data_IF_013368804993
#
_entry.id   IF_013368804993
#
_cell.length_a   1.000
_cell.length_b   1.000
_cell.length_c   1.000
_cell.angle_alpha   90.00
_cell.angle_beta   90.00
_cell.angle_gamma   90.00
#
_symmetry.space_group_name_H-M   'P 1'
#
loop_
_entity.id
_entity.type
_entity.pdbx_description
1 polymer ?
#
# COMPACT_ATOMS: atom_id res chain seq x y z
N UNK A 1 6.95 20.23 50.67
CA UNK A 1 6.25 20.87 49.22
C UNK A 1 5.05 19.69 48.62
N UNK A 2 3.99 20.43 48.67
CA UNK A 2 2.52 19.80 48.85
C UNK A 2 2.41 19.29 47.73
N UNK A 3 1.84 18.14 48.03
CA UNK A 3 0.55 17.50 47.06
C UNK A 3 -0.80 17.56 47.31
N UNK A 4 -1.27 18.53 46.45
CA UNK A 4 -2.63 19.73 46.61
C UNK A 4 -3.59 18.69 45.74
N UNK A 5 -4.49 17.17 47.08
CA UNK A 5 -5.01 16.47 46.20
C UNK A 5 -6.27 17.64 45.42
N UNK A 6 -6.37 17.55 44.65
CA UNK A 6 -7.83 17.81 43.80
C UNK A 6 -9.02 17.44 44.30
N UNK A 7 -10.16 18.40 44.60
CA UNK A 7 -11.57 17.55 45.15
C UNK A 7 -12.28 17.03 44.41
N UNK A 8 -13.27 16.15 44.88
CA UNK A 8 -14.27 15.36 44.02
C UNK A 8 -15.23 16.20 43.21
N UNK A 9 -15.54 17.38 43.38
CA UNK A 9 -16.41 18.43 43.07
C UNK A 9 -15.61 18.42 40.99
N UNK A 10 -14.19 18.50 40.68
CA UNK A 10 -13.51 18.72 39.69
C UNK A 10 -13.75 17.22 38.29
N UNK A 11 -14.44 16.05 38.76
CA UNK A 11 -14.73 14.93 38.44
C UNK A 11 -15.73 15.19 37.79
N UNK A 12 -16.87 16.29 37.58
CA UNK A 12 -17.48 16.23 36.67
C UNK A 12 -17.69 17.01 35.74
N UNK A 13 -17.33 17.31 34.41
CA UNK A 13 -17.23 18.03 33.27
C UNK A 13 -17.16 17.04 31.93
N UNK A 14 -17.07 15.77 32.44
CA UNK A 14 -16.96 15.04 30.84
C UNK A 14 -18.35 14.29 31.39
N UNK A 15 -19.67 14.63 31.56
CA UNK A 15 -20.90 14.24 31.14
C UNK A 15 -21.09 13.81 29.30
N UNK A 16 -20.73 12.64 28.86
CA UNK A 16 -21.14 12.10 27.51
C UNK A 16 -22.82 13.32 26.77
N UNK A 17 -22.42 14.83 26.22
CA UNK A 17 -23.34 14.32 25.08
C UNK A 17 -23.91 13.12 24.61
N UNK A 18 -24.88 12.94 24.72
CA UNK A 18 -25.61 11.96 23.97
C UNK A 18 -25.51 12.29 22.52
N UNK A 19 -24.88 11.41 21.46
CA UNK A 19 -25.05 11.62 20.23
C UNK A 19 -26.31 12.41 19.39
N UNK A 20 -26.49 13.33 19.34
CA UNK A 20 -27.75 13.89 18.24
C UNK A 20 -28.19 13.12 16.99
N UNK A 21 -28.94 12.09 16.63
CA UNK A 21 -29.38 11.61 15.85
C UNK A 21 -29.57 12.39 14.87
N UNK A 22 -28.68 12.63 13.56
CA UNK A 22 -28.77 13.18 12.37
C UNK A 22 -27.40 13.54 12.09
N UNK A 23 -26.25 12.54 12.00
CA UNK A 23 -25.16 12.61 11.31
C UNK A 23 -25.14 11.83 9.80
N UNK A 24 -25.99 11.99 8.98
CA UNK A 24 -25.65 11.62 7.22
C UNK A 24 -23.88 10.90 7.68
N UNK A 25 -23.97 9.80 7.54
CA UNK A 25 -22.56 9.32 7.58
C UNK A 25 -21.84 9.71 6.29
N UNK A 26 -21.12 10.77 6.15
CA UNK A 26 -20.32 11.09 4.90
C UNK A 26 -19.30 10.07 4.68
N UNK A 27 -19.79 9.45 3.54
CA UNK A 27 -18.59 8.10 3.10
C UNK A 27 -17.27 8.92 2.80
N UNK A 28 -16.40 7.85 3.20
CA UNK A 28 -15.17 8.47 3.19
C UNK A 28 -14.45 8.49 1.58
N UNK A 29 -13.90 9.90 1.53
CA UNK A 29 -13.58 10.17 0.17
C UNK A 29 -12.12 9.15 -0.44
N UNK A 30 -11.50 9.13 0.71
CA UNK A 30 -10.05 8.12 0.56
C UNK A 30 -10.10 7.42 1.72
N UNK A 31 -9.52 6.17 1.33
CA UNK A 31 -9.70 4.70 1.80
C UNK A 31 -8.66 5.20 2.98
N UNK A 32 -7.39 6.03 3.39
CA UNK A 32 -6.98 7.10 4.73
C UNK A 32 -7.52 7.70 5.16
N UNK A 33 -9.13 8.06 4.87
CA UNK A 33 -9.58 8.61 6.04
C UNK A 33 -10.55 7.70 6.96
N UNK A 34 -10.43 6.72 6.56
CA UNK A 34 -11.23 5.47 7.47
C UNK A 34 -10.10 5.56 8.72
N UNK A 35 -10.74 5.54 10.01
CA UNK A 35 -9.93 4.80 11.20
C UNK A 35 -9.60 3.43 11.26
N UNK A 36 -8.37 2.70 11.49
CA UNK A 36 -7.75 1.58 12.16
C UNK A 36 -8.45 1.25 13.43
N UNK A 37 -8.71 -0.12 13.46
CA UNK A 37 -8.81 0.12 15.35
C UNK A 37 -8.09 -1.23 15.41
N UNK A 38 -7.82 -1.58 16.61
CA UNK A 38 -7.17 -2.49 17.39
C UNK A 38 -7.81 -2.74 18.58
N UNK A 39 -8.19 -4.05 19.11
CA UNK A 39 -9.07 -4.15 19.96
C UNK A 39 -9.06 -3.43 21.48
N UNK A 40 -7.94 -2.55 21.91
CA UNK A 40 -7.89 -1.01 22.47
C UNK A 40 -7.13 0.06 22.07
N UNK A 41 -7.37 0.46 20.72
CA UNK A 41 -6.99 1.79 19.90
C UNK A 41 -7.60 2.09 18.61
N UNK A 42 -8.35 3.20 18.55
CA UNK A 42 -8.55 3.61 16.84
C UNK A 42 -7.44 5.03 16.70
N UNK A 43 -6.41 4.26 15.48
CA UNK A 43 -5.49 5.09 14.72
C UNK A 43 -5.20 5.61 13.55
N UNK A 44 -4.88 6.35 13.20
CA UNK A 44 -4.47 6.72 11.39
C UNK A 44 -3.35 7.19 11.82
N UNK A 45 -1.83 6.63 11.83
CA UNK A 45 -0.88 6.77 11.40
C UNK A 45 0.29 6.77 10.32
N UNK A 46 0.72 7.41 10.08
CA UNK A 46 0.95 7.04 8.32
C UNK A 46 2.60 7.71 8.32
N UNK A 47 3.53 7.40 7.70
CA UNK A 47 5.30 7.64 8.16
C UNK A 47 5.45 7.90 5.98
N UNK A 48 6.33 9.02 5.86
CA UNK A 48 6.91 9.52 4.74
C UNK A 48 8.88 8.92 5.51
N UNK A 49 9.00 7.78 4.92
CA UNK A 49 10.12 7.18 5.42
C UNK A 49 11.63 7.10 4.22
N UNK A 50 12.69 7.63 4.48
CA UNK A 50 13.92 7.74 3.19
C UNK A 50 14.93 7.09 4.01
N UNK A 51 15.56 6.06 3.03
CA UNK A 51 16.83 5.40 3.46
C UNK A 51 18.09 5.03 1.94
N UNK A 52 19.42 5.42 2.57
CA UNK A 52 20.48 5.27 1.71
C UNK A 52 21.03 4.20 1.52
N UNK A 53 21.72 3.51 0.29
CA UNK A 53 22.20 3.18 -0.16
C UNK A 53 23.88 3.11 0.98
N UNK A 54 24.52 2.12 1.22
CA UNK A 54 25.71 2.49 2.34
C UNK A 54 26.70 3.57 0.78
N UNK A 55 26.91 4.73 1.77
CA UNK A 55 27.78 5.52 1.27
C UNK A 55 27.27 6.66 0.14
N UNK A 56 25.82 5.81 0.11
CA UNK A 56 25.39 6.81 -0.89
C UNK A 56 25.12 6.54 -2.72
N UNK A 57 26.04 5.25 -2.59
CA UNK A 57 26.67 4.42 -3.74
C UNK A 57 25.31 4.36 -4.33
N UNK A 58 25.48 4.62 -5.79
CA UNK A 58 24.31 3.84 -6.92
C UNK A 58 24.14 2.81 -7.14
N UNK A 59 23.16 1.82 -6.16
CA UNK A 59 23.64 0.40 -6.53
C UNK A 59 22.63 0.05 -7.04
N UNK A 60 21.43 0.83 -7.10
CA UNK A 60 20.10 0.32 -7.59
C UNK A 60 19.84 0.19 -9.27
N UNK A 61 20.59 -0.70 -9.57
CA UNK A 61 20.42 -1.29 -11.00
C UNK A 61 19.27 -2.00 -11.57
N UNK A 62 18.96 -2.48 -12.82
CA UNK A 62 17.60 -2.83 -12.80
C UNK A 62 17.19 -4.48 -12.04
N UNK A 63 18.65 -5.51 -12.12
CA UNK A 63 18.39 -6.31 -10.87
C UNK A 63 18.16 -5.83 -9.72
N UNK A 64 19.57 -5.36 -9.56
CA UNK A 64 18.85 -4.88 -8.33
C UNK A 64 17.27 -4.44 -7.58
N UNK A 65 16.72 -4.03 -8.31
CA UNK A 65 15.60 -2.91 -8.23
C UNK A 65 14.87 -4.72 -8.54
N UNK A 66 14.42 -4.90 -9.55
CA UNK A 66 13.82 -6.19 -9.74
C UNK A 66 13.60 -6.83 -8.47
N UNK A 67 14.67 -7.48 -7.93
CA UNK A 67 14.84 -8.30 -6.67
C UNK A 67 14.13 -7.02 -5.41
N UNK A 68 14.38 -6.28 -5.20
CA UNK A 68 13.82 -5.31 -4.23
C UNK A 68 12.17 -5.23 -4.02
N UNK A 69 12.01 -4.66 -5.56
CA UNK A 69 10.34 -5.17 -5.92
C UNK A 69 9.91 -6.04 -5.62
N UNK A 70 10.38 -7.10 -5.51
CA UNK A 70 9.77 -8.56 -4.79
C UNK A 70 10.20 -8.73 -3.55
N UNK A 71 11.63 -8.76 -3.11
CA UNK A 71 11.36 -8.44 -1.62
C UNK A 71 10.86 -7.99 -0.43
N UNK A 72 10.41 -6.22 -1.04
CA UNK A 72 9.99 -5.47 -0.03
C UNK A 72 8.72 -6.04 0.36
N UNK A 73 7.49 -6.41 -0.62
CA UNK A 73 6.09 -6.73 -0.19
C UNK A 73 6.50 -8.09 0.57
N UNK A 74 7.04 -8.80 0.08
CA UNK A 74 7.16 -9.72 1.14
C UNK A 74 7.45 -9.37 2.57
N UNK A 75 8.51 -8.71 2.86
CA UNK A 75 8.85 -8.54 4.07
C UNK A 75 8.08 -7.73 4.91
N UNK A 76 7.47 -6.60 4.07
CA UNK A 76 6.14 -5.83 4.43
C UNK A 76 5.17 -6.69 5.08
N UNK A 77 4.83 -7.69 4.22
CA UNK A 77 3.79 -8.75 4.42
C UNK A 77 4.02 -9.44 5.69
N UNK A 78 5.08 -9.82 5.84
CA UNK A 78 5.60 -11.38 7.00
C UNK A 78 5.49 -10.87 7.94
N UNK A 79 5.95 -9.28 8.55
CA UNK A 79 5.92 -8.29 9.62
C UNK A 79 4.67 -7.55 9.92
N UNK A 80 3.60 -7.86 9.12
CA UNK A 80 2.33 -6.95 8.86
C UNK A 80 2.69 -5.78 8.98
N UNK A 81 3.48 -5.02 8.21
CA UNK A 81 3.55 -3.39 7.78
C UNK A 81 2.31 -3.67 6.93
N UNK A 82 1.88 -2.15 7.01
CA UNK A 82 1.37 -1.54 6.13
C UNK A 82 1.94 -0.87 4.63
N UNK A 83 2.10 -1.78 3.66
CA UNK A 83 2.97 -0.47 2.65
C UNK A 83 2.34 0.19 1.81
N UNK A 84 1.76 1.17 1.68
CA UNK A 84 1.34 1.66 0.93
C UNK A 84 1.80 2.12 -0.61
N UNK A 85 3.02 2.77 -0.63
CA UNK A 85 3.75 3.26 -1.83
C UNK A 85 5.34 2.85 -1.79
N UNK A 86 5.98 2.75 -2.38
CA UNK A 86 7.72 2.96 -2.52
C UNK A 86 7.74 3.42 -3.61
N UNK A 87 9.19 3.94 -3.40
CA UNK A 87 9.79 4.43 -4.74
C UNK A 87 11.61 4.21 -4.72
N UNK A 88 11.66 3.61 -5.86
CA UNK A 88 13.37 3.75 -5.90
C UNK A 88 14.22 4.49 -6.38
N UNK A 89 15.09 5.10 -6.41
CA UNK A 89 16.12 6.00 -7.00
C UNK A 89 17.81 4.90 -6.61
N UNK A 90 18.52 5.62 -8.03
CA UNK A 90 19.49 4.70 -7.72
C UNK A 90 20.55 4.54 -6.54
N UNK A 91 20.34 5.44 -5.58
CA UNK A 91 21.02 4.87 -4.23
C UNK A 91 20.41 5.18 -3.11
N UNK A 92 18.76 5.63 -3.46
CA UNK A 92 17.98 5.86 -1.63
C UNK A 92 16.25 5.10 -2.29
N UNK A 93 15.94 4.78 -1.65
CA UNK A 93 14.60 4.20 -1.16
C UNK A 93 13.96 5.20 -0.49
N UNK A 94 12.40 5.15 -0.53
CA UNK A 94 10.96 6.24 -0.45
C UNK A 94 9.93 5.03 0.04
N UNK A 95 9.73 5.45 1.31
CA UNK A 95 8.29 4.52 1.45
C UNK A 95 7.07 5.12 2.15
N UNK A 96 6.15 5.17 1.80
CA UNK A 96 4.73 5.03 2.65
C UNK A 96 4.19 4.37 3.55
N UNK A 97 4.20 4.46 4.47
CA UNK A 97 3.90 3.56 5.39
C UNK A 97 3.19 3.72 6.47
N UNK A 98 2.01 2.75 6.49
CA UNK A 98 1.02 3.25 8.21
C UNK A 98 1.52 2.14 8.96
N UNK A 99 1.26 2.35 10.28
CA UNK A 99 2.09 2.05 11.01
C UNK A 99 1.31 2.25 12.25
N UNK A 100 1.09 0.51 13.22
CA UNK A 100 0.41 0.59 14.25
C UNK A 100 0.36 1.43 15.81
N UNK A 101 -0.08 1.93 16.34
CA UNK A 101 0.50 2.40 17.63
C UNK A 101 1.46 1.73 18.72
N UNK A 102 1.35 0.49 18.42
CA UNK A 102 2.29 -0.43 18.94
C UNK A 102 3.83 -0.58 18.68
N UNK A 103 3.82 -0.17 17.10
CA UNK A 103 5.35 -0.08 16.51
C UNK A 103 5.98 0.79 16.49
N UNK A 104 6.87 0.91 17.22
CA UNK A 104 8.26 1.69 16.45
C UNK A 104 8.41 2.00 15.44
N UNK A 105 8.51 3.18 15.05
CA UNK A 105 9.09 3.48 13.37
C UNK A 105 11.00 2.96 13.25
N UNK A 106 11.39 3.19 14.25
CA UNK A 106 12.48 2.47 14.55
C UNK A 106 13.24 1.02 13.95
N UNK A 107 12.25 0.35 14.82
CA UNK A 107 12.08 -1.09 14.85
C UNK A 107 11.72 -1.58 13.06
N UNK A 108 10.65 -0.73 12.72
CA UNK A 108 10.28 -0.91 11.99
C UNK A 108 11.19 -1.12 10.38
N UNK A 109 11.79 0.39 10.25
CA UNK A 109 12.52 0.53 9.00
C UNK A 109 14.01 -0.37 9.57
N UNK A 110 14.30 -0.87 10.61
CA UNK A 110 15.31 -1.42 10.98
C UNK A 110 15.10 -2.96 10.23
N UNK A 111 13.86 -3.32 10.20
CA UNK A 111 13.46 -5.08 10.12
C UNK A 111 13.60 -4.97 8.69
N UNK A 112 12.91 -4.01 7.88
CA UNK A 112 12.81 -3.44 6.48
C UNK A 112 13.99 -3.57 5.95
N UNK A 113 15.15 -2.93 6.10
CA UNK A 113 16.75 -2.68 5.97
C UNK A 113 17.16 -3.69 5.92
N UNK A 114 17.28 -4.54 7.38
CA UNK A 114 18.21 -5.42 7.44
C UNK A 114 17.23 -6.59 6.53
N UNK A 115 15.88 -7.08 6.85
CA UNK A 115 15.35 -8.37 6.20
C UNK A 115 16.07 -8.01 4.10
N UNK A 116 15.03 -7.11 3.93
CA UNK A 116 16.01 -6.37 2.74
C UNK A 116 17.21 -6.92 1.99
N UNK A 117 18.39 -6.28 2.88
CA UNK A 117 19.49 -6.63 2.74
C UNK A 117 20.05 -8.18 2.57
N UNK A 118 19.80 -8.72 2.92
CA UNK A 118 19.94 -10.15 3.09
C UNK A 118 19.36 -10.97 2.45
N UNK A 119 18.16 -10.48 2.10
CA UNK A 119 17.50 -11.04 0.54
C UNK A 119 18.37 -10.91 -1.12
N UNK A 120 18.82 -9.29 -0.87
CA UNK A 120 19.45 -8.38 -2.03
C UNK A 120 21.14 -9.30 -1.98
N UNK A 121 21.72 -9.85 -1.15
CA UNK A 121 23.22 -10.31 -1.11
C UNK A 121 23.06 -11.88 -1.13
N UNK A 122 21.70 -12.45 -0.45
CA UNK A 122 21.80 -13.69 -1.47
C UNK A 122 21.56 -14.18 -3.12
N UNK A 123 20.29 -13.38 -3.58
CA UNK A 123 20.30 -13.33 -4.73
C UNK A 123 21.20 -12.71 -5.97
N UNK A 124 21.85 -11.58 -5.54
CA UNK A 124 22.61 -10.81 -5.93
C UNK A 124 24.55 -10.59 -5.47
N UNK A 125 25.17 -12.04 -5.58
CA UNK A 125 26.56 -11.98 -4.73
C UNK A 125 27.15 -11.12 -5.13
N UNK A 126 27.48 -10.58 -5.88
CA UNK A 126 28.29 -9.08 -6.58
C UNK A 126 28.63 -8.02 -5.82
N UNK A 127 27.08 -8.18 -5.11
CA UNK A 127 26.90 -6.62 -4.29
C UNK A 127 27.54 -7.16 -2.80
N UNK A 128 28.21 -7.96 -2.44
CA UNK A 128 29.36 -8.10 -1.38
C UNK A 128 30.57 -7.80 -1.75
N UNK A 129 30.99 -7.71 -3.11
CA UNK A 129 32.18 -7.31 -3.41
C UNK A 129 32.72 -6.04 -3.55
N UNK A 130 31.34 -5.32 -4.04
CA UNK A 130 30.89 -3.71 -4.28
C UNK A 130 30.93 -3.00 -2.42
N UNK A 131 30.38 -3.86 -1.90
CA UNK A 131 30.26 -2.84 -0.32
C UNK A 131 30.77 -3.23 1.11
N UNK A 132 31.29 -4.87 0.73
CA UNK A 132 31.17 -5.33 1.95
C UNK A 132 30.42 -6.30 2.50
N UNK A 133 30.74 -7.08 2.82
CA UNK A 133 29.70 -8.00 3.98
C UNK A 133 28.65 -7.26 5.09
N UNK A 134 27.22 -7.38 4.96
CA UNK A 134 26.43 -7.29 5.96
C UNK A 134 26.25 -6.02 5.80
N UNK A 135 26.41 -5.36 5.26
CA UNK A 135 25.71 -4.01 5.34
C UNK A 135 25.55 -3.06 4.11
N UNK A 136 24.15 -3.51 2.85
CA UNK A 136 23.41 -2.85 2.29
C UNK A 136 23.21 -1.58 2.31
N UNK A 137 22.81 -1.21 3.32
CA UNK A 137 21.91 0.43 3.61
C UNK A 137 22.47 1.53 4.56
N UNK A 138 22.90 2.57 4.75
CA UNK A 138 23.49 3.44 5.37
C UNK A 138 22.79 3.13 6.85
N UNK A 139 23.11 3.96 8.03
CA UNK A 139 22.53 3.28 9.09
C UNK A 139 21.54 4.25 9.71
N UNK A 140 21.54 5.78 9.23
CA UNK A 140 20.46 6.67 9.71
C UNK A 140 19.19 6.43 8.20
N UNK A 141 18.13 7.33 8.39
CA UNK A 141 16.95 6.94 8.23
C UNK A 141 16.49 8.71 8.03
N UNK A 142 15.54 8.93 6.80
CA UNK A 142 14.82 10.04 7.00
C UNK A 142 13.40 9.35 7.67
N UNK A 143 12.48 10.16 8.75
CA UNK A 143 11.11 9.92 8.53
C UNK A 143 10.33 11.01 8.94
N UNK A 144 9.13 11.38 8.19
CA UNK A 144 8.28 12.12 8.49
C UNK A 144 6.95 11.79 8.84
N UNK A 145 6.05 12.39 10.10
CA UNK A 145 3.98 12.34 9.55
C UNK A 145 4.10 12.54 8.56
N UNK A 146 2.77 11.93 7.90
CA UNK A 146 2.08 12.10 7.16
C UNK A 146 0.64 11.86 7.51
N UNK A 147 -0.26 13.47 7.29
CA UNK A 147 -1.46 13.16 7.30
C UNK A 147 -2.35 12.75 6.38
N UNK A 148 -3.46 11.97 6.72
CA UNK A 148 -4.28 11.25 5.55
C UNK A 148 -4.54 11.97 4.11
N UNK A 149 -4.96 13.32 4.44
CA UNK A 149 -4.88 13.89 3.16
C UNK A 149 -3.73 14.34 1.91
N UNK A 150 -2.58 14.27 2.82
CA UNK A 150 -1.19 14.80 2.16
C UNK A 150 -0.99 13.21 1.39
N UNK A 151 -1.91 12.18 1.81
CA UNK A 151 -1.11 10.98 0.85
C UNK A 151 -0.61 10.58 -0.61
N UNK A 152 -2.69 10.93 -0.60
CA UNK A 152 -2.76 10.82 -2.10
C UNK A 152 -2.21 12.14 -2.72
N UNK A 153 -1.82 13.68 -2.18
CA UNK A 153 -1.42 14.58 -2.50
C UNK A 153 0.52 13.90 -2.65
N UNK A 154 1.07 13.75 -1.61
CA UNK A 154 2.44 12.92 -1.99
C UNK A 154 2.44 11.89 -3.40
N UNK A 155 1.23 10.78 -3.63
CA UNK A 155 1.68 9.87 -4.55
C UNK A 155 1.29 10.55 -5.72
N UNK A 156 0.73 11.40 -5.49
CA UNK A 156 0.31 12.36 -7.42
C UNK A 156 1.80 12.89 -7.31
N UNK A 157 2.55 13.66 -6.19
CA UNK A 157 3.76 14.54 -6.51
C UNK A 157 4.88 13.31 -7.21
N UNK A 158 4.94 12.65 -6.27
CA UNK A 158 5.58 11.06 -6.79
C UNK A 158 5.41 10.75 -8.07
N UNK A 159 4.51 10.76 -8.64
CA UNK A 159 3.92 10.04 -10.24
C UNK A 159 4.34 11.32 -10.96
N UNK A 160 4.43 12.76 -10.56
CA UNK A 160 4.94 13.69 -11.57
C UNK A 160 6.09 13.93 -11.42
N UNK A 161 6.88 13.77 -10.46
CA UNK A 161 8.74 14.14 -10.21
C UNK A 161 9.10 12.89 -11.03
N UNK A 162 8.72 11.51 -10.84
CA UNK A 162 9.25 10.13 -11.70
C UNK A 162 9.75 10.88 -12.78
N UNK A 163 9.01 11.59 -13.83
CA UNK A 163 9.31 12.40 -15.13
C UNK A 163 10.63 13.06 -15.14
N UNK A 164 11.03 14.03 -13.87
CA UNK A 164 12.19 14.96 -13.97
C UNK A 164 13.01 14.15 -13.14
N UNK A 165 12.83 13.43 -12.49
CA UNK A 165 13.90 12.86 -11.48
C UNK A 165 14.56 11.00 -11.77
N UNK A 166 15.74 11.05 -11.72
CA UNK A 166 16.09 9.12 -11.63
C UNK A 166 15.79 8.53 -11.07
N UNK A 167 14.29 8.31 -11.09
CA UNK A 167 13.48 7.47 -10.26
C UNK A 167 13.42 5.91 -11.13
N UNK A 168 13.99 5.05 -10.27
CA UNK A 168 14.35 3.87 -11.08
C UNK A 168 13.03 2.63 -11.02
N UNK A 169 12.43 2.85 -10.24
CA UNK A 169 10.46 2.27 -9.84
C UNK A 169 10.02 3.03 -8.99
N UNK A 170 8.65 2.89 -9.19
CA UNK A 170 7.83 3.58 -8.49
C UNK A 170 6.22 2.47 -8.42
N UNK A 171 6.14 1.97 -7.17
CA UNK A 171 4.68 1.28 -7.13
C UNK A 171 4.47 2.09 -6.20
N UNK A 172 2.66 2.05 -6.47
CA UNK A 172 1.42 1.89 -5.58
C UNK A 172 1.18 0.89 -4.67
N UNK A 173 1.06 0.36 -3.65
CA UNK A 173 0.66 -1.15 -3.43
C UNK A 173 -0.14 -1.09 -2.97
N UNK A 174 -1.22 -0.14 -1.78
CA UNK A 174 -2.34 0.20 -1.52
C UNK A 174 -3.71 -0.07 -2.49
N UNK A 175 -3.31 -0.17 -4.13
CA UNK A 175 -4.13 -0.76 -4.67
C UNK A 175 -5.28 -1.41 -4.38
N UNK A 176 -4.57 -2.40 -3.88
CA UNK A 176 -5.39 -3.89 -3.46
C UNK A 176 -6.43 -3.35 -2.70
N UNK A 177 -6.46 -2.29 -1.83
CA UNK A 177 -7.80 -2.76 -1.00
C UNK A 177 -9.10 -1.69 -1.82
N UNK A 178 -8.62 -0.76 -2.64
CA UNK A 178 -9.67 0.54 -3.42
C UNK A 178 -10.57 0.04 -4.66
N UNK A 179 -11.30 -0.52 -4.87
CA UNK A 179 -12.69 -0.47 -5.64
C UNK A 179 -11.36 -0.21 -7.15
N UNK A 180 -11.46 -1.33 -7.90
CA UNK A 180 -11.14 -0.97 -9.39
C UNK A 180 -11.42 -0.04 -10.07
N UNK A 181 -11.40 1.01 -10.22
CA UNK A 181 -11.82 1.92 -10.76
C UNK A 181 -12.33 1.22 -12.81
N UNK A 182 -13.48 1.49 -13.46
CA UNK A 182 -14.57 0.74 -14.47
C UNK A 182 -13.30 0.95 -15.24
N UNK A 183 -12.72 2.06 -15.76
CA UNK A 183 -11.73 1.55 -17.13
C UNK A 183 -10.28 1.32 -16.60
N UNK A 184 -10.12 1.16 -15.78
CA UNK A 184 -8.88 -0.02 -14.93
C UNK A 184 -9.21 -1.70 -15.57
N UNK A 185 -10.27 -1.96 -15.03
CA UNK A 185 -10.83 -3.44 -15.44
C UNK A 185 -11.16 -3.70 -17.01
N UNK A 186 -11.52 -2.62 -17.72
CA UNK A 186 -11.95 -2.32 -19.19
C UNK A 186 -11.08 -2.65 -19.61
N UNK A 187 -9.44 -2.18 -19.35
CA UNK A 187 -8.24 -2.63 -20.26
C UNK A 187 -7.44 -4.00 -19.86
N UNK A 188 -7.88 -4.58 -18.93
CA UNK A 188 -7.95 -6.23 -18.99
C UNK A 188 -8.93 -7.21 -19.10
N UNK A 189 -9.94 -6.51 -19.71
CA UNK A 189 -10.96 -7.83 -19.46
C UNK A 189 -10.96 -8.65 -20.43
N UNK A 190 -9.81 -8.37 -21.68
CA UNK A 190 -9.47 -9.17 -22.37
C UNK A 190 -8.46 -10.80 -22.04
N UNK A 191 -7.93 -10.19 -21.26
CA UNK A 191 -7.08 -11.32 -20.80
C UNK A 191 -7.64 -12.05 -19.36
N UNK A 192 -9.00 -12.15 -19.22
CA UNK A 192 -9.81 -13.43 -18.65
C UNK A 192 -10.79 -13.74 -19.30
N UNK A 193 -11.03 -14.68 -18.56
CA UNK A 193 -11.54 -15.96 -19.04
C UNK A 193 -13.23 -15.72 -19.73
N UNK A 194 -14.12 -16.32 -20.38
CA UNK A 194 -15.34 -15.73 -20.91
C UNK A 194 -16.37 -15.61 -19.93
N UNK A 195 -16.07 -16.50 -18.64
CA UNK A 195 -17.21 -16.80 -17.71
C UNK A 195 -16.84 -15.70 -16.33
N UNK A 196 -15.46 -15.02 -16.65
CA UNK A 196 -14.94 -14.17 -15.21
C UNK A 196 -15.41 -12.69 -16.18
N UNK A 197 -15.08 -12.93 -17.09
CA UNK A 197 -16.01 -11.52 -17.85
C UNK A 197 -17.25 -11.31 -18.01
N UNK A 198 -18.20 -12.32 -17.87
CA UNK A 198 -19.69 -12.02 -17.84
C UNK A 198 -19.41 -11.25 -16.41
N UNK A 199 -19.13 -11.82 -15.50
CA UNK A 199 -19.68 -11.43 -13.67
C UNK A 199 -18.81 -10.06 -13.75
N UNK A 200 -18.10 -9.94 -13.95
CA UNK A 200 -17.07 -8.89 -14.09
C UNK A 200 -18.08 -7.62 -14.25
N UNK A 201 -18.31 -7.58 -15.67
CA UNK A 201 -19.17 -6.71 -16.29
C UNK A 201 -20.36 -6.17 -15.55
N UNK A 202 -21.34 -7.46 -15.10
CA UNK A 202 -22.40 -6.95 -14.48
C UNK A 202 -22.40 -6.57 -13.42
N UNK A 203 -21.22 -6.99 -12.74
CA UNK A 203 -20.34 -6.39 -10.86
C UNK A 203 -20.65 -5.28 -10.82
N UNK A 204 -19.34 -4.69 -11.85
CA UNK A 204 -18.90 -3.32 -12.11
C UNK A 204 -19.96 -2.38 -12.88
N UNK A 205 -20.74 -2.92 -13.88
CA UNK A 205 -21.37 -1.85 -14.60
C UNK A 205 -20.58 -1.73 -16.18
N UNK A 206 -19.88 -2.53 -16.73
CA UNK A 206 -18.80 -2.44 -17.27
C UNK A 206 -19.80 -2.47 -18.80
N UNK A 207 -19.13 -1.59 -20.27
CA UNK A 207 -19.71 -1.58 -21.46
C UNK A 207 -20.81 -1.42 -21.51
N UNK A 208 -21.89 0.03 -20.67
CA UNK A 208 -22.76 0.36 -20.72
C UNK A 208 -23.83 -0.53 -20.02
N UNK A 209 -23.66 -1.48 -19.12
CA UNK A 209 -24.68 -2.50 -18.72
C UNK A 209 -24.67 -1.26 -17.23
N UNK A 210 -25.75 -1.52 -15.75
CA UNK A 210 -25.91 -1.13 -14.36
C UNK A 210 -24.87 -1.66 -13.88
N UNK A 211 -24.85 -1.46 -12.32
CA UNK A 211 -24.20 -2.44 -11.52
C UNK A 211 -25.42 -3.49 -10.87
N UNK A 212 -24.83 -4.84 -10.80
CA UNK A 212 -26.25 -5.66 -10.31
C UNK A 212 -25.05 -6.23 -8.92
N UNK A 213 -26.20 -6.43 -7.78
CA UNK A 213 -25.36 -6.63 -7.05
C UNK A 213 -25.29 -8.35 -7.11
N UNK A 214 -24.15 -9.22 -6.28
CA UNK A 214 -24.31 -10.81 -6.23
C UNK A 214 -25.67 -11.32 -6.35
N UNK A 215 -26.76 -11.40 -5.39
CA UNK A 215 -27.51 -12.03 -5.81
C UNK A 215 -28.54 -12.00 -6.98
N UNK A 216 -28.13 -10.45 -8.08
CA UNK A 216 -29.25 -10.14 -9.07
C UNK A 216 -28.00 -10.69 -10.04
N UNK A 217 -26.57 -10.65 -10.16
CA UNK A 217 -25.75 -11.14 -10.64
C UNK A 217 -26.02 -12.95 -11.14
N UNK A 218 -26.11 -13.66 -9.79
CA UNK A 218 -26.13 -14.88 -9.52
C UNK A 218 -27.84 -15.29 -9.89
N UNK A 219 -28.87 -14.65 -10.20
CA UNK A 219 -30.39 -15.07 -11.11
C UNK A 219 -29.63 -14.96 -12.47
N UNK A 220 -29.19 -13.55 -13.08
CA UNK A 220 -28.71 -13.42 -14.06
C UNK A 220 -28.58 -14.45 -15.07
N UNK A 221 -27.47 -15.18 -14.30
CA UNK A 221 -26.36 -16.16 -14.81
C UNK A 221 -26.54 -17.54 -14.50
N UNK A 222 -27.85 -17.46 -13.71
CA UNK A 222 -28.29 -19.40 -13.17
C UNK A 222 -27.42 -20.24 -12.02
N UNK A 223 -26.72 -19.03 -11.11
CA UNK A 223 -25.65 -19.32 -10.64
C UNK A 223 -26.24 -19.23 -8.89
N UNK A 224 -25.51 -19.66 -8.23
CA UNK A 224 -25.27 -19.63 -6.74
C UNK A 224 -24.55 -17.82 -6.46
N UNK A 225 -25.10 -17.16 -5.51
CA UNK A 225 -24.19 -15.94 -4.97
C UNK A 225 -23.08 -16.23 -4.78
N UNK A 226 -22.74 -16.65 -3.50
CA UNK A 226 -21.20 -17.91 -3.47
C UNK A 226 -20.59 -18.06 -4.44
N UNK A 227 -20.73 -18.63 -5.48
CA UNK A 227 -20.24 -19.16 -6.72
C UNK A 227 -19.57 -17.48 -7.47
N UNK A 228 -20.59 -16.94 -7.48
CA UNK A 228 -20.63 -15.41 -8.20
C UNK A 228 -19.64 -15.11 -7.48
N UNK A 229 -19.65 -14.67 -6.36
CA UNK A 229 -18.75 -13.96 -5.76
C UNK A 229 -17.15 -14.39 -5.36
N UNK A 230 -17.50 -15.93 -5.67
CA UNK A 230 -15.87 -16.55 -5.70
C UNK A 230 -15.45 -16.33 -6.68
N UNK A 231 -15.87 -16.15 -8.12
CA UNK A 231 -15.82 -15.68 -9.34
C UNK A 231 -15.52 -14.77 -9.52
N UNK A 232 -15.90 -13.40 -8.57
CA UNK A 232 -15.60 -11.92 -8.76
C UNK A 232 -14.04 -11.88 -7.72
N UNK A 233 -13.93 -12.24 -6.86
CA UNK A 233 -13.00 -12.37 -5.99
C UNK A 233 -11.74 -13.01 -6.81
N UNK A 234 -11.89 -14.02 -7.75
CA UNK A 234 -10.58 -14.85 -8.50
C UNK A 234 -10.25 -13.60 -9.54
N UNK A 235 -11.42 -13.21 -10.40
CA UNK A 235 -11.05 -12.34 -11.14
C UNK A 235 -10.37 -11.24 -10.93
N UNK A 236 -10.83 -10.57 -9.10
CA UNK A 236 -10.24 -9.14 -9.29
C UNK A 236 -8.64 -9.23 -8.87
N UNK A 237 -8.78 -10.12 -8.22
CA UNK A 237 -7.28 -10.80 -8.10
C UNK A 237 -6.32 -11.04 -9.24
N UNK A 238 -7.13 -11.68 -10.29
CA UNK A 238 -6.23 -11.63 -11.33
C UNK A 238 -6.01 -10.34 -12.31
N UNK A 239 -7.09 -9.36 -12.06
CA UNK A 239 -6.99 -8.24 -12.72
C UNK A 239 -6.08 -7.97 -12.04
N UNK A 240 -6.16 -7.80 -10.69
CA UNK A 240 -4.56 -6.58 -10.12
C UNK A 240 -3.45 -7.14 -10.35
N UNK A 241 -3.01 -8.64 -10.65
CA UNK A 241 -1.97 -9.23 -11.00
C UNK A 241 -1.41 -8.93 -11.93
N UNK A 242 -2.46 -9.06 -13.06
CA UNK A 242 -1.90 -8.37 -14.71
C UNK A 242 -1.95 -7.29 -14.49
N UNK A 243 -2.54 -6.42 -13.79
CA UNK A 243 -2.40 -4.23 -13.50
C UNK A 243 -0.90 -4.64 -13.38
N UNK A 244 -0.45 -5.36 -12.28
CA UNK A 244 1.05 -5.03 -11.47
C UNK A 244 1.45 -5.48 -12.30
N UNK A 245 1.58 -6.52 -13.16
CA UNK A 245 2.49 -7.18 -14.04
C UNK A 245 3.43 -6.47 -15.57
N UNK A 246 1.49 -5.59 -15.96
CA UNK A 246 1.90 -4.52 -16.67
C UNK A 246 2.44 -3.23 -16.59
N UNK A 247 2.57 -2.96 -14.94
CA UNK A 247 3.62 -1.97 -14.71
C UNK A 247 4.46 -2.17 -14.47
N UNK A 248 5.00 -3.54 -14.02
CA UNK A 248 6.62 -3.77 -13.61
C UNK A 248 7.04 -4.00 -15.17
N UNK A 249 6.50 -4.54 -16.10
CA UNK A 249 6.62 -4.34 -17.73
C UNK A 249 7.00 -3.01 -18.30
N UNK A 250 6.66 -1.93 -17.94
CA UNK A 250 6.27 -0.51 -18.48
C UNK A 250 7.42 -0.14 -17.46
N UNK A 251 8.05 -0.64 -16.33
CA UNK A 251 9.17 -0.15 -15.53
C UNK A 251 10.28 -1.19 -16.19
N UNK A 252 10.42 -1.95 -16.43
CA UNK A 252 10.97 -2.38 -17.52
C UNK A 252 12.07 -2.28 -18.76
N UNK A 253 10.84 -1.69 -19.36
CA UNK A 253 10.72 -1.39 -20.85
C UNK A 253 11.42 -0.35 -21.11
N UNK A 254 11.61 0.82 -19.87
CA UNK A 254 12.00 1.93 -20.29
C UNK A 254 13.04 2.19 -19.58
N UNK A 255 13.92 1.48 -19.60
CA UNK A 255 15.20 1.71 -19.10
C UNK A 255 16.22 0.83 -20.22
N UNK A 256 16.00 0.45 -21.38
CA UNK A 256 16.09 0.33 -22.65
C UNK A 256 16.27 1.40 -24.13
#
# INVERSE_FOLDING_TARGET
MGYTSLTAAERRACMAKKPTEGSQQRKARSPFEKLRTTGSSAYRLFVLVAFYARAKKPLFDAEVTALFAHALPDVCQSYEYELIAYRVMANQVHLVLGVKPTDAIADVISNIKRSTAHRLFEGIPRLEQEIGKRNFWAEGYFAETLGHTQIEQTLKMWQHRAKDEETVLMQIVYDLAQPLHPKQIERVMDDLLPAERVVVRLLYGLQGEQAHTLDQAAEKLGLKPQEVQQMAQESIRKIREILRERRRERAAGRSA
#
